data_IF_857829647023
#
_entry.id   IF_857829647023
#
_cell.length_a   1.000
_cell.length_b   1.000
_cell.length_c   1.000
_cell.angle_alpha   90.00
_cell.angle_beta   90.00
_cell.angle_gamma   90.00
#
_symmetry.space_group_name_H-M   'P 1'
#
loop_
_entity.id
_entity.type
_entity.pdbx_description
1 polymer ?
#
# COMPACT_ATOMS: atom_id res chain seq x y z
N UNK A 1 2.45 -5.02 -10.95
CA UNK A 1 3.88 -5.18 -10.82
C UNK A 1 3.61 -6.28 -9.55
N UNK A 2 3.83 -5.47 -8.11
CA UNK A 2 3.78 -5.98 -6.65
C UNK A 2 3.16 -7.16 -6.53
N UNK A 3 1.81 -7.35 -7.18
CA UNK A 3 0.91 -8.57 -7.14
C UNK A 3 1.32 -9.62 -7.59
N UNK A 4 2.00 -9.63 -9.21
CA UNK A 4 2.24 -10.94 -9.74
C UNK A 4 3.58 -10.98 -8.86
N UNK A 5 4.73 -10.10 -8.40
CA UNK A 5 5.90 -10.87 -7.25
C UNK A 5 5.68 -11.61 -6.81
N UNK A 6 4.84 -11.29 -5.55
CA UNK A 6 4.28 -11.48 -4.77
C UNK A 6 3.52 -12.79 -5.08
N UNK A 7 2.52 -12.81 -5.66
CA UNK A 7 2.25 -14.41 -6.27
C UNK A 7 2.90 -14.91 -6.68
N UNK A 8 4.17 -14.80 -7.72
CA UNK A 8 5.27 -15.63 -8.17
C UNK A 8 5.75 -15.86 -7.04
N UNK A 9 6.45 -15.18 -6.13
CA UNK A 9 7.03 -15.26 -4.59
C UNK A 9 6.63 -16.57 -3.75
N UNK A 10 5.20 -16.59 -3.41
CA UNK A 10 4.55 -16.95 -3.26
C UNK A 10 4.64 -18.75 -3.76
N UNK A 11 4.60 -18.56 -5.01
CA UNK A 11 4.78 -20.24 -5.65
C UNK A 11 6.09 -20.84 -5.23
N UNK A 12 6.82 -20.49 -5.81
CA UNK A 12 8.33 -20.51 -5.21
C UNK A 12 8.50 -21.21 -3.81
N UNK A 13 8.02 -19.92 -2.83
CA UNK A 13 8.15 -20.49 -1.38
C UNK A 13 7.57 -21.80 -1.29
N UNK A 14 6.02 -22.10 -1.55
CA UNK A 14 5.41 -23.52 -1.55
C UNK A 14 6.32 -24.73 -2.42
N UNK A 15 7.26 -24.36 -3.19
CA UNK A 15 8.20 -25.41 -3.54
C UNK A 15 7.45 -25.40 -5.19
N UNK A 16 6.79 -24.87 -5.64
CA UNK A 16 6.13 -24.74 -7.09
C UNK A 16 7.21 -24.00 -7.93
N UNK A 17 7.46 -24.54 -9.23
CA UNK A 17 8.20 -24.41 -9.96
C UNK A 17 7.49 -23.27 -10.85
N UNK A 18 7.96 -22.23 -11.08
CA UNK A 18 7.59 -21.48 -12.02
C UNK A 18 8.40 -20.74 -13.13
N UNK A 19 7.68 -20.92 -14.61
CA UNK A 19 7.98 -20.56 -15.76
C UNK A 19 7.82 -19.67 -16.04
N UNK A 20 8.43 -18.97 -17.10
CA UNK A 20 8.05 -17.60 -17.30
C UNK A 20 8.49 -17.85 -19.55
N UNK A 21 7.28 -17.99 -19.98
CA UNK A 21 7.46 -18.55 -21.65
C UNK A 21 7.65 -17.31 -22.20
N UNK A 22 7.85 -17.25 -23.52
CA UNK A 22 7.91 -16.27 -24.33
C UNK A 22 8.66 -14.63 -23.85
N UNK A 23 9.37 -14.65 -23.25
CA UNK A 23 10.07 -13.72 -22.59
C UNK A 23 10.66 -12.81 -23.79
N UNK A 24 11.08 -13.22 -24.30
CA UNK A 24 11.92 -12.67 -26.09
C UNK A 24 10.82 -11.99 -26.43
N UNK A 25 9.54 -12.33 -26.97
CA UNK A 25 8.77 -12.07 -27.69
C UNK A 25 7.71 -11.03 -26.56
N UNK A 26 8.00 -11.07 -25.83
CA UNK A 26 6.78 -10.20 -24.62
C UNK A 26 7.10 -8.70 -25.18
N UNK A 27 6.06 -8.15 -25.48
CA UNK A 27 6.08 -6.45 -25.73
C UNK A 27 6.26 -5.70 -24.63
N UNK A 28 6.24 -6.16 -23.39
CA UNK A 28 6.22 -5.24 -22.25
C UNK A 28 7.73 -6.13 -21.57
N UNK A 29 8.46 -6.55 -21.68
CA UNK A 29 9.22 -7.76 -21.07
C UNK A 29 10.90 -6.17 -20.72
N UNK A 30 10.72 -5.73 -21.77
CA UNK A 30 12.02 -4.19 -21.07
C UNK A 30 11.28 -3.04 -20.31
N UNK A 31 10.15 -3.05 -20.40
CA UNK A 31 9.51 -2.54 -19.01
C UNK A 31 9.59 -3.50 -17.77
N UNK A 32 9.25 -4.77 -17.71
CA UNK A 32 9.32 -5.69 -16.75
C UNK A 32 10.51 -5.66 -15.90
N UNK A 33 11.96 -5.60 -16.78
CA UNK A 33 13.59 -5.47 -16.47
C UNK A 33 13.94 -4.25 -15.82
N UNK A 34 12.95 -3.04 -16.53
CA UNK A 34 13.53 -1.90 -15.76
C UNK A 34 13.10 -1.71 -14.22
N UNK A 35 11.68 -2.17 -14.22
CA UNK A 35 11.14 -2.04 -12.96
C UNK A 35 11.39 -3.38 -12.13
N UNK A 36 12.60 -4.02 -12.37
CA UNK A 36 12.95 -5.08 -11.58
C UNK A 36 12.20 -6.59 -11.26
N UNK A 37 10.86 -6.62 -11.93
CA UNK A 37 9.97 -7.45 -11.84
C UNK A 37 10.56 -8.97 -11.92
N UNK A 38 11.08 -9.34 -13.09
CA UNK A 38 11.71 -10.27 -13.55
C UNK A 38 13.25 -10.71 -12.91
N UNK A 39 13.58 -9.86 -12.38
CA UNK A 39 15.21 -9.70 -11.29
C UNK A 39 14.37 -10.50 -10.03
N UNK A 40 13.58 -9.61 -9.51
CA UNK A 40 12.91 -10.31 -7.95
C UNK A 40 12.48 -11.56 -8.22
N UNK A 41 11.54 -12.06 -9.62
CA UNK A 41 10.92 -13.18 -9.80
C UNK A 41 12.01 -14.08 -9.62
N UNK A 42 13.52 -13.87 -9.39
CA UNK A 42 14.65 -14.92 -9.88
C UNK A 42 14.75 -15.21 -11.14
N UNK A 43 13.82 -14.37 -12.14
CA UNK A 43 14.78 -14.55 -13.27
C UNK A 43 15.55 -13.34 -14.05
N UNK A 44 16.73 -14.63 -14.83
CA UNK A 44 18.04 -13.81 -15.95
C UNK A 44 17.89 -13.81 -16.76
N UNK A 45 17.21 -12.94 -17.32
CA UNK A 45 17.48 -12.30 -18.93
C UNK A 45 18.46 -11.35 -19.16
N UNK A 46 19.29 -11.47 -19.77
CA UNK A 46 20.06 -10.24 -20.20
C UNK A 46 19.00 -9.15 -20.93
N UNK A 47 19.55 -7.86 -20.38
CA UNK A 47 18.84 -6.57 -20.75
C UNK A 47 19.74 -5.94 -22.02
N UNK A 48 18.88 -6.05 -22.89
CA UNK A 48 19.21 -5.01 -24.16
C UNK A 48 19.10 -3.45 -24.71
N UNK A 49 18.74 -3.02 -23.04
CA UNK A 49 18.91 -1.50 -22.92
C UNK A 49 19.56 -0.84 -21.90
N UNK A 50 20.36 0.36 -21.84
CA UNK A 50 21.24 1.09 -20.81
C UNK A 50 19.98 1.89 -19.81
N UNK A 51 20.04 1.34 -18.38
CA UNK A 51 19.38 2.04 -17.58
C UNK A 51 19.50 3.34 -17.19
N UNK A 52 18.45 3.80 -17.31
CA UNK A 52 18.95 5.41 -17.13
C UNK A 52 18.26 6.00 -15.94
N UNK A 53 18.53 7.03 -15.14
CA UNK A 53 17.60 7.76 -14.01
C UNK A 53 16.78 7.43 -13.75
N UNK A 54 16.28 6.98 -12.90
CA UNK A 54 14.78 6.85 -12.68
C UNK A 54 14.26 7.77 -11.73
N UNK A 55 15.05 8.34 -11.07
CA UNK A 55 14.25 9.27 -10.21
C UNK A 55 13.09 10.51 -10.70
N UNK A 56 12.76 10.65 -10.12
CA UNK A 56 11.51 11.85 -10.56
C UNK A 56 10.06 10.92 -11.52
N UNK A 57 10.44 9.87 -11.65
CA UNK A 57 9.50 8.84 -12.87
C UNK A 57 9.21 7.90 -12.02
N UNK A 58 10.03 6.66 -11.35
CA UNK A 58 9.49 5.69 -10.96
C UNK A 58 10.24 4.67 -9.70
N UNK A 59 10.19 4.03 -8.97
CA UNK A 59 10.84 3.37 -7.88
C UNK A 59 10.57 1.89 -8.70
N UNK A 60 11.55 0.90 -9.21
CA UNK A 60 11.29 -0.24 -9.11
C UNK A 60 10.93 -1.23 -8.20
N UNK A 61 10.49 -2.24 -8.42
CA UNK A 61 10.00 -3.12 -7.11
C UNK A 61 11.11 -3.35 -6.36
N UNK A 62 10.79 -2.79 -4.84
CA UNK A 62 11.71 -3.16 -4.16
C UNK A 62 10.98 -3.94 -2.91
N UNK A 63 11.95 -4.69 -2.36
CA UNK A 63 11.36 -5.62 -1.10
C UNK A 63 11.00 -4.61 0.11
N UNK A 64 10.01 -4.84 0.76
CA UNK A 64 9.63 -4.20 2.32
C UNK A 64 10.37 -4.72 2.85
N UNK A 65 11.67 -4.72 3.36
CA UNK A 65 12.42 -5.14 4.50
C UNK A 65 13.11 -3.93 5.81
N UNK A 66 14.04 -4.00 5.93
CA UNK A 66 14.27 -3.19 7.02
C UNK A 66 15.98 -2.01 6.46
N UNK A 67 15.60 -1.14 6.80
CA UNK A 67 14.58 0.21 7.34
C UNK A 67 13.32 0.54 6.77
N UNK A 68 12.24 0.31 7.16
CA UNK A 68 11.07 0.86 6.60
C UNK A 68 10.86 2.10 6.16
N UNK A 69 11.34 3.10 6.96
CA UNK A 69 11.79 4.64 6.80
C UNK A 69 11.91 4.94 5.97
N UNK A 70 13.32 4.32 5.71
CA UNK A 70 14.46 4.11 4.56
C UNK A 70 13.98 4.48 3.35
N UNK A 71 13.18 3.23 3.25
CA UNK A 71 12.38 2.83 1.79
C UNK A 71 11.03 3.85 1.44
N UNK A 72 10.73 4.16 2.75
CA UNK A 72 9.62 5.15 2.80
C UNK A 72 10.31 6.51 2.64
N UNK A 73 11.55 6.92 2.21
CA UNK A 73 12.24 8.16 2.19
C UNK A 73 12.44 8.15 0.41
N UNK A 74 13.44 7.04 0.29
CA UNK A 74 13.42 6.89 -0.93
C UNK A 74 12.59 7.20 -1.78
N UNK A 75 11.56 6.26 -1.34
CA UNK A 75 9.78 6.39 -2.93
C UNK A 75 9.58 7.32 -3.03
N UNK A 76 9.08 8.14 -1.78
CA UNK A 76 9.07 9.32 -1.80
C UNK A 76 9.64 10.66 -2.65
N UNK A 77 10.70 10.54 -2.24
CA UNK A 77 12.10 11.55 -2.95
C UNK A 77 11.98 11.42 -4.26
N UNK A 78 11.62 10.00 -4.83
CA UNK A 78 11.47 9.63 -6.09
C UNK A 78 10.41 9.80 -6.85
N UNK A 79 9.38 10.28 -6.09
CA UNK A 79 7.79 10.84 -6.52
C UNK A 79 8.21 12.45 -6.39
N UNK A 80 8.19 12.61 -5.55
CA UNK A 80 8.46 14.30 -5.08
C UNK A 80 9.85 14.82 -5.00
N UNK A 81 10.42 14.71 -5.74
CA UNK A 81 12.23 14.88 -5.86
C UNK A 81 11.81 16.55 -5.48
N UNK A 82 12.99 16.88 -4.02
CA UNK A 82 13.33 17.48 -3.41
C UNK A 82 11.74 18.43 -2.15
N UNK A 83 10.85 17.26 -2.17
CA UNK A 83 10.00 17.33 -1.41
C UNK A 83 10.33 17.57 0.54
N UNK A 84 11.40 16.86 0.67
CA UNK A 84 11.71 16.50 2.42
C UNK A 84 12.55 18.21 2.53
N UNK A 85 12.17 19.15 1.72
CA UNK A 85 12.55 20.75 1.88
C UNK A 85 10.83 21.02 2.60
N UNK A 86 10.50 21.35 3.20
CA UNK A 86 9.12 22.08 4.22
C UNK A 86 9.19 23.05 3.42
N UNK A 87 9.88 23.74 2.52
CA UNK A 87 9.10 24.97 1.65
C UNK A 87 9.22 24.22 0.08
N UNK A 88 9.27 22.93 -0.37
CA UNK A 88 9.11 23.04 -1.92
C UNK A 88 7.34 22.75 -2.06
N UNK A 89 7.61 22.92 -3.03
CA UNK A 89 6.22 22.83 -3.51
C UNK A 89 5.98 21.48 -3.49
N UNK A 90 6.17 20.65 -3.73
CA UNK A 90 6.18 18.66 -3.56
C UNK A 90 6.45 18.10 -1.93
N UNK A 91 5.86 18.94 -0.64
CA UNK A 91 6.02 18.62 0.56
C UNK A 91 5.28 17.86 0.65
N UNK A 92 4.18 18.59 0.76
CA UNK A 92 3.17 17.87 1.10
C UNK A 92 2.58 16.34 0.50
N UNK A 93 3.19 16.35 -1.31
CA UNK A 93 2.85 14.84 -1.73
C UNK A 93 4.31 13.80 -0.98
N UNK A 94 5.24 14.83 -0.67
CA UNK A 94 6.38 13.61 -0.44
C UNK A 94 5.85 13.19 1.51
N UNK A 95 5.16 13.95 2.08
CA UNK A 95 4.90 13.49 3.17
C UNK A 95 3.90 12.43 3.07
N UNK A 96 3.25 12.62 2.24
CA UNK A 96 1.71 11.52 2.10
C UNK A 96 1.90 10.35 1.77
N UNK A 97 2.97 10.63 0.75
CA UNK A 97 3.64 9.19 0.59
C UNK A 97 4.78 8.57 1.13
N UNK A 98 5.00 9.01 1.96
CA UNK A 98 5.78 8.69 2.84
C UNK A 98 5.01 8.29 3.68
N UNK A 99 4.26 8.47 4.47
CA UNK A 99 3.40 8.34 5.56
C UNK A 99 2.51 7.09 4.86
N UNK A 100 1.91 7.23 3.96
CA UNK A 100 1.51 5.92 3.12
C UNK A 100 1.91 4.47 2.93
N UNK A 101 3.11 4.79 2.34
CA UNK A 101 4.26 3.66 2.61
C UNK A 101 5.08 3.35 3.71
N UNK A 102 4.81 4.01 4.92
CA UNK A 102 5.58 3.44 6.09
C UNK A 102 4.48 2.61 6.45
N UNK A 103 3.19 3.12 7.05
CA UNK A 103 1.98 2.85 7.00
C UNK A 103 1.97 1.49 6.90
N UNK A 104 1.66 1.38 5.44
CA UNK A 104 1.39 0.24 4.85
C UNK A 104 2.51 -0.68 4.56
N UNK A 105 3.73 -0.60 4.56
CA UNK A 105 4.62 -1.64 4.68
C UNK A 105 4.78 -1.74 6.15
N UNK A 106 4.96 -1.15 7.46
CA UNK A 106 4.07 -1.83 8.46
C UNK A 106 3.65 -2.58 9.01
N UNK A 107 2.14 -2.44 8.24
CA UNK A 107 1.38 -3.38 8.03
C UNK A 107 1.80 -4.77 7.44
N UNK A 108 1.84 -4.89 6.60
CA UNK A 108 2.58 -6.08 5.74
C UNK A 108 4.07 -6.75 6.59
N UNK A 109 4.62 -6.29 7.53
CA UNK A 109 5.52 -6.74 8.14
C UNK A 109 5.02 -7.52 9.58
N UNK A 110 4.09 -6.53 10.28
CA UNK A 110 3.26 -7.03 11.75
C UNK A 110 2.55 -7.92 11.30
N UNK A 111 1.68 -8.20 10.02
CA UNK A 111 0.24 -8.85 10.38
C UNK A 111 0.34 -9.75 8.84
N UNK A 112 1.64 -9.97 7.92
CA UNK A 112 1.43 -10.56 6.84
C UNK A 112 1.44 -11.74 6.97
N UNK A 113 2.79 -12.14 7.75
CA UNK A 113 3.79 -13.41 7.95
C UNK A 113 4.19 -13.91 6.80
N UNK A 114 4.54 -13.24 5.78
CA UNK A 114 5.07 -13.19 4.36
C UNK A 114 6.15 -12.27 4.19
N UNK A 115 6.44 -12.00 2.91
CA UNK A 115 7.18 -11.30 2.18
C UNK A 115 6.17 -10.43 1.65
N UNK A 116 6.92 -8.73 1.80
CA UNK A 116 6.26 -7.71 1.18
C UNK A 116 7.21 -7.26 0.07
N UNK A 117 6.22 -6.28 -0.90
CA UNK A 117 7.07 -5.56 -2.15
C UNK A 117 6.26 -4.07 -2.58
N UNK A 118 7.02 -3.66 -2.85
CA UNK A 118 6.65 -1.95 -3.02
C UNK A 118 6.67 -1.74 -4.73
N UNK A 119 6.30 -0.73 -5.06
CA UNK A 119 6.47 0.40 -5.83
C UNK A 119 6.03 1.68 -6.33
N UNK A 120 6.81 2.76 -6.93
CA UNK A 120 5.77 3.58 -7.24
C UNK A 120 6.42 4.33 -8.49
N UNK A 121 5.44 5.15 -9.17
CA UNK A 121 5.15 5.54 -10.15
C UNK A 121 4.59 7.35 -10.08
N UNK A 122 5.40 7.80 -11.18
CA UNK A 122 5.04 8.94 -11.85
C UNK A 122 4.58 9.17 -12.72
N UNK A 123 2.97 9.85 -13.42
CA UNK A 123 3.13 9.81 -14.57
C UNK A 123 2.40 11.35 -14.79
N UNK A 124 3.81 11.90 -15.32
CA UNK A 124 4.21 13.54 -15.19
C UNK A 124 2.63 14.10 -15.84
N UNK A 125 2.76 14.03 -17.38
CA UNK A 125 1.71 13.90 -18.30
C UNK A 125 0.25 14.11 -17.78
N UNK A 126 0.48 13.16 -16.99
CA UNK A 126 -1.78 13.01 -16.43
C UNK A 126 -1.41 13.12 -14.88
N UNK A 127 -0.52 14.00 -14.11
CA UNK A 127 -0.16 14.64 -12.92
C UNK A 127 -0.59 13.62 -11.57
N UNK A 128 -0.55 12.10 -12.04
CA UNK A 128 -0.71 11.27 -10.91
C UNK A 128 0.52 10.59 -10.57
N UNK A 129 0.28 10.15 -8.74
CA UNK A 129 1.61 9.16 -8.29
C UNK A 129 0.84 7.61 -7.98
N UNK A 130 1.33 7.01 -8.55
CA UNK A 130 0.69 5.74 -8.48
C UNK A 130 1.45 4.90 -7.43
N UNK A 131 1.44 4.39 -6.08
CA UNK A 131 1.71 3.84 -5.13
C UNK A 131 1.10 2.13 -5.37
N UNK A 132 1.74 1.29 -4.96
CA UNK A 132 1.24 -0.14 -5.21
C UNK A 132 2.27 -0.82 -3.93
N UNK A 133 1.73 -1.32 -3.20
CA UNK A 133 2.04 -2.31 -1.98
C UNK A 133 1.62 -3.84 -2.04
N UNK A 134 2.18 -5.35 -2.22
CA UNK A 134 2.18 -6.25 -2.16
C UNK A 134 2.24 -7.40 -1.29
N UNK A 135 1.93 -7.84 -0.26
CA UNK A 135 2.30 -9.29 0.29
C UNK A 135 1.85 -10.41 -0.27
N UNK A 136 2.54 -11.66 0.45
CA UNK A 136 2.82 -12.98 -0.10
C UNK A 136 2.31 -13.91 1.14
N UNK A 137 1.43 -12.81 2.10
CA UNK A 137 1.08 -13.56 3.40
C UNK A 137 0.13 -14.05 4.00
N UNK A 138 -0.88 -14.20 4.83
CA UNK A 138 -2.04 -14.45 5.31
C UNK A 138 -3.77 -13.85 4.78
N UNK A 139 -2.89 -12.22 4.74
CA UNK A 139 -4.13 -11.73 4.02
C UNK A 139 -5.24 -11.12 5.65
N UNK A 140 -5.79 -10.24 5.01
CA UNK A 140 -6.53 -9.46 6.25
C UNK A 140 -7.50 -10.06 7.02
N UNK A 141 -8.32 -11.24 6.20
CA UNK A 141 -9.35 -11.88 7.38
C UNK A 141 -8.60 -12.86 7.89
N UNK A 142 -7.43 -13.92 7.57
CA UNK A 142 -6.37 -14.84 8.35
C UNK A 142 -5.85 -13.65 9.85
N UNK A 143 -5.52 -12.56 9.18
CA UNK A 143 -4.91 -11.77 10.47
C UNK A 143 -5.82 -11.41 11.16
N UNK A 144 -7.17 -11.53 11.12
CA UNK A 144 -7.51 -11.00 11.87
C UNK A 144 -8.38 -12.55 13.07
N UNK A 145 -8.39 -13.40 12.45
CA UNK A 145 -8.84 -14.49 13.04
C UNK A 145 -7.55 -15.03 13.93
N UNK A 146 -6.37 -14.75 13.27
CA UNK A 146 -4.95 -15.07 14.33
C UNK A 146 -5.04 -14.27 15.32
N UNK A 147 -5.53 -13.20 15.39
CA UNK A 147 -5.78 -11.86 16.09
C UNK A 147 -6.16 -12.34 17.51
N UNK A 148 -7.65 -13.03 17.41
CA UNK A 148 -8.65 -13.81 17.89
C UNK A 148 -9.34 -12.59 18.17
N UNK A 149 -9.72 -11.88 17.32
CA UNK A 149 -11.20 -11.07 17.21
C UNK A 149 -12.17 -12.15 17.02
N UNK A 150 -13.03 -12.43 18.20
CA UNK A 150 -14.74 -12.75 18.13
C UNK A 150 -15.36 -12.73 17.09
N UNK A 151 -15.29 -10.94 16.46
CA UNK A 151 -16.34 -11.02 15.30
C UNK A 151 -15.59 -11.68 13.91
N UNK A 152 -14.40 -11.69 14.08
CA UNK A 152 -13.55 -12.28 12.41
C UNK A 152 -13.98 -13.47 12.28
N UNK A 153 -14.43 -14.53 12.74
CA UNK A 153 -15.37 -15.52 12.65
C UNK A 153 -16.29 -15.76 11.52
N UNK A 154 -17.56 -14.79 11.32
CA UNK A 154 -18.46 -14.43 10.53
C UNK A 154 -18.33 -13.55 9.57
N UNK A 155 -17.11 -13.19 9.61
CA UNK A 155 -16.61 -12.18 8.22
C UNK A 155 -15.97 -12.97 6.67
N UNK A 156 -16.51 -12.45 6.00
CA UNK A 156 -16.01 -12.82 4.05
C UNK A 156 -14.38 -12.08 4.18
N UNK A 157 -14.28 -12.48 2.78
CA UNK A 157 -13.44 -11.53 2.44
C UNK A 157 -13.42 -10.03 2.32
N UNK A 158 -14.20 -9.74 1.22
CA UNK A 158 -15.05 -8.31 1.13
C UNK A 158 -15.01 -7.61 2.47
N UNK A 159 -15.70 -8.59 3.56
CA UNK A 159 -16.02 -7.79 5.21
C UNK A 159 -15.11 -7.68 5.59
N UNK A 160 -13.96 -8.47 6.03
CA UNK A 160 -13.00 -8.17 6.31
C UNK A 160 -11.69 -7.40 5.71
N UNK A 161 -12.00 -6.85 4.51
CA UNK A 161 -11.39 -5.40 3.84
C UNK A 161 -11.77 -4.20 4.46
N UNK A 162 -13.26 -4.44 4.31
CA UNK A 162 -14.29 -3.25 5.21
C UNK A 162 -13.91 -2.79 6.57
N UNK A 163 -13.79 -3.93 7.26
CA UNK A 163 -13.98 -3.76 8.33
C UNK A 163 -12.10 -3.46 8.64
N UNK A 164 -11.37 -3.47 8.16
CA UNK A 164 -9.67 -2.69 8.27
C UNK A 164 -9.48 -1.92 7.96
N UNK A 165 -10.52 -1.31 7.12
CA UNK A 165 -10.87 0.72 7.72
C UNK A 165 -11.50 1.09 8.42
N UNK A 166 -12.24 0.25 9.45
CA UNK A 166 -12.29 1.02 10.75
C UNK A 166 -11.67 1.35 11.42
N UNK A 167 -11.83 2.32 12.52
CA UNK A 167 -10.29 2.65 13.19
C UNK A 167 -10.28 1.50 14.26
N UNK A 168 -8.94 1.48 14.85
CA UNK A 168 -9.47 0.66 16.09
C UNK A 168 -9.69 -0.75 16.20
N UNK A 169 -9.05 -1.12 14.66
CA UNK A 169 -9.27 -2.57 14.52
C UNK A 169 -8.05 -3.75 14.25
N UNK A 170 -7.41 -3.34 14.34
CA UNK A 170 -5.71 -3.61 14.55
C UNK A 170 -5.16 -3.78 15.94
N UNK A 171 -5.67 -2.94 16.71
CA UNK A 171 -5.06 -2.71 18.00
C UNK A 171 -5.30 -3.65 19.33
N UNK A 172 -4.32 -3.90 19.44
CA UNK A 172 -4.25 -5.07 20.72
C UNK A 172 -4.04 -4.76 21.81
N UNK A 173 -4.30 -3.20 22.24
CA UNK A 173 -4.27 -2.23 23.12
C UNK A 173 -2.61 -1.70 23.65
N UNK A 174 -2.05 -1.54 22.32
CA UNK A 174 -0.97 -1.33 22.38
C UNK A 174 -0.47 0.00 22.16
N UNK A 175 -0.36 1.15 22.63
CA UNK A 175 -0.12 2.72 22.50
C UNK A 175 0.80 2.85 21.04
N UNK A 176 1.46 1.91 20.55
CA UNK A 176 2.45 2.98 19.79
C UNK A 176 1.27 2.22 18.38
N UNK A 177 0.32 1.11 18.16
CA UNK A 177 -0.05 0.99 16.98
C UNK A 177 -1.35 0.79 17.06
N UNK A 178 -2.38 2.09 16.92
CA UNK A 178 -3.38 2.02 17.25
C UNK A 178 -4.58 1.23 16.50
N UNK A 179 -3.78 0.48 15.54
CA UNK A 179 -4.46 0.08 13.99
C UNK A 179 -5.38 1.20 13.27
N UNK A 180 -4.71 2.14 13.09
CA UNK A 180 -5.15 3.28 12.71
C UNK A 180 -5.02 3.40 10.85
N UNK A 181 -3.51 3.15 10.55
CA UNK A 181 -3.33 3.03 9.96
C UNK A 181 -4.01 3.26 8.16
N UNK A 182 -4.70 1.95 7.75
CA UNK A 182 -5.10 1.30 6.96
C UNK A 182 -6.64 2.52 6.65
N UNK A 183 -7.00 3.43 7.76
CA UNK A 183 -8.25 3.68 7.99
C UNK A 183 -7.76 5.69 7.62
N UNK A 184 -6.52 5.74 8.16
CA UNK A 184 -6.28 7.29 7.56
C UNK A 184 -5.71 7.05 6.46
N UNK A 185 -5.20 5.87 5.84
CA UNK A 185 -4.56 5.92 4.49
C UNK A 185 -5.94 5.88 3.37
N UNK A 186 -7.28 5.39 3.49
CA UNK A 186 -8.29 5.31 2.67
C UNK A 186 -9.21 6.80 2.96
N UNK A 187 -8.71 7.33 4.48
CA UNK A 187 -9.27 9.11 4.79
C UNK A 187 -8.58 10.00 3.84
N UNK A 188 -7.16 9.97 3.69
CA UNK A 188 -6.41 10.80 2.93
C UNK A 188 -6.87 10.20 1.58
N UNK A 189 -7.30 9.50 1.23
CA UNK A 189 -7.53 8.89 -0.08
C UNK A 189 -8.76 9.53 -0.73
N UNK A 190 -9.74 9.44 0.00
CA UNK A 190 -11.34 10.16 0.30
C UNK A 190 -10.66 11.56 -0.20
N UNK A 191 -10.28 12.45 0.87
CA UNK A 191 -10.11 13.73 1.13
C UNK A 191 -9.15 14.62 -0.19
N UNK A 192 -7.90 13.43 -0.89
CA UNK A 192 -7.48 13.86 -2.17
C UNK A 192 -8.15 13.35 -3.58
N UNK A 193 -9.20 13.04 -3.17
CA UNK A 193 -10.07 12.17 -4.59
C UNK A 193 -9.04 10.96 -5.24
N UNK A 194 -7.76 10.53 -4.58
CA UNK A 194 -7.69 9.31 -4.92
C UNK A 194 -8.18 8.26 -5.26
N UNK A 195 -7.90 7.42 -6.30
CA UNK A 195 -8.10 5.89 -6.53
C UNK A 195 -7.61 4.72 -5.27
N UNK A 196 -8.22 3.95 -4.62
CA UNK A 196 -7.35 3.23 -3.55
C UNK A 196 -8.56 1.56 -4.29
N UNK A 197 -7.37 0.77 -4.25
CA UNK A 197 -7.60 -0.99 -4.68
C UNK A 197 -7.61 -1.43 -3.61
N UNK A 198 -7.72 -2.11 -2.57
CA UNK A 198 -7.41 -3.25 -2.07
C UNK A 198 -8.01 -4.78 -2.70
N UNK A 199 -7.00 -5.44 -1.97
CA UNK A 199 -7.35 -7.48 -2.73
C UNK A 199 -6.76 -7.75 -1.65
N UNK A 200 -7.48 -8.77 -1.10
CA UNK A 200 -6.93 -9.51 -0.08
C UNK A 200 -7.61 -11.12 -0.19
N UNK A 201 -7.41 -12.02 -0.14
CA UNK A 201 -8.32 -13.45 -0.23
C UNK A 201 -9.32 -13.67 -1.47
N UNK A 202 -10.21 -13.54 -1.03
CA UNK A 202 -11.39 -13.60 -2.62
C UNK A 202 -11.71 -11.97 -2.60
N UNK A 203 -11.57 -11.14 -1.60
CA UNK A 203 -12.09 -9.65 -1.09
C UNK A 203 -11.60 -8.56 -2.16
N UNK A 204 -12.30 -7.51 -2.59
CA UNK A 204 -11.68 -6.73 -3.57
C UNK A 204 -12.50 -5.58 -3.35
N UNK A 205 -11.53 -4.63 -2.56
CA UNK A 205 -12.63 -3.39 -2.19
C UNK A 205 -11.69 -1.97 -3.24
N UNK A 206 -12.67 -1.33 -4.10
CA UNK A 206 -12.10 -0.15 -4.60
C UNK A 206 -13.03 1.06 -4.48
N UNK A 207 -12.35 2.22 -4.33
CA UNK A 207 -12.68 3.57 -4.21
C UNK A 207 -12.49 4.57 -5.15
N UNK A 208 -13.48 5.02 -5.79
CA UNK A 208 -13.13 5.91 -6.84
C UNK A 208 -12.78 7.37 -6.84
N UNK A 209 -12.73 8.15 -7.22
CA UNK A 209 -12.18 9.92 -7.17
C UNK A 209 -12.89 10.78 -6.30
N UNK A 210 -14.54 10.06 -6.42
CA UNK A 210 -15.79 10.61 -5.50
C UNK A 210 -15.86 10.26 -4.50
N UNK A 211 -15.42 9.22 -4.14
CA UNK A 211 -14.91 8.76 -2.52
C UNK A 211 -15.79 7.56 -2.71
N UNK A 212 -16.19 6.71 -3.64
CA UNK A 212 -17.55 5.67 -4.01
C UNK A 212 -17.05 4.61 -3.19
N UNK A 213 -17.33 3.80 -2.46
CA UNK A 213 -16.61 2.43 -1.73
C UNK A 213 -17.47 1.02 -2.68
N UNK A 214 -16.71 0.27 -3.06
CA UNK A 214 -17.46 -0.84 -3.67
C UNK A 214 -16.92 -2.30 -2.97
N UNK A 215 -17.07 -2.72 -2.03
CA UNK A 215 -16.11 -4.20 -1.49
C UNK A 215 -17.12 -5.04 -2.18
N UNK A 216 -16.63 -6.47 -2.78
CA UNK A 216 -17.21 -7.61 -3.63
C UNK A 216 -15.91 -8.71 -3.57
N UNK A 217 -16.80 -9.61 -3.61
CA UNK A 217 -15.64 -11.01 -4.03
C UNK A 217 -15.33 -10.61 -5.64
N UNK A 218 -13.88 -11.04 -5.67
CA UNK A 218 -13.04 -11.35 -7.10
C UNK A 218 -14.18 -12.20 -8.10
N UNK A 219 -14.13 -11.45 -9.26
CA UNK A 219 -15.05 -12.48 -10.60
C UNK A 219 -14.03 -13.90 -10.51
N UNK A 220 -14.76 -15.18 -10.92
CA UNK A 220 -14.34 -16.16 -11.15
C UNK A 220 -13.76 -17.24 -10.40
N UNK A 221 -13.98 -17.29 -9.34
CA UNK A 221 -13.26 -17.78 -7.90
C UNK A 221 -11.71 -17.29 -7.90
N UNK A 222 -11.69 -16.25 -8.56
CA UNK A 222 -10.20 -15.95 -8.18
C UNK A 222 -9.46 -15.67 -6.66
N UNK A 223 -8.22 -15.77 -6.43
CA UNK A 223 -7.67 -15.51 -4.85
C UNK A 223 -6.31 -14.86 -5.24
N UNK A 224 -6.30 -13.77 -4.09
CA UNK A 224 -4.89 -13.20 -3.90
C UNK A 224 -4.69 -13.66 -2.65
N UNK A 225 -3.62 -14.62 -2.51
CA UNK A 225 -2.82 -14.68 -1.35
C UNK A 225 -1.62 -14.34 -0.35
N UNK A 226 -2.22 -12.75 0.08
CA UNK A 226 -1.96 -12.18 0.64
C UNK A 226 -2.47 -10.54 0.66
N UNK A 227 -2.23 -9.46 1.03
CA UNK A 227 -2.89 -8.17 0.91
C UNK A 227 -2.22 -7.31 -0.27
N UNK A 228 -2.85 -7.05 -1.20
CA UNK A 228 -2.41 -5.71 -2.13
C UNK A 228 -3.47 -4.52 -2.08
N UNK A 229 -2.14 -3.32 -2.19
CA UNK A 229 -3.00 -2.15 -1.82
C UNK A 229 -2.48 -0.92 -2.97
N UNK A 230 -3.44 -0.74 -3.84
CA UNK A 230 -2.72 -0.04 -4.82
C UNK A 230 -3.58 1.48 -4.81
N UNK A 231 -2.72 2.43 -5.06
CA UNK A 231 -3.61 3.61 -4.60
C UNK A 231 -3.10 5.03 -6.03
N UNK A 232 -3.86 5.29 -6.28
CA UNK A 232 -3.49 6.41 -7.41
C UNK A 232 -4.20 7.62 -6.85
N UNK A 233 -3.27 8.82 -6.63
CA UNK A 233 -3.34 10.08 -5.88
C UNK A 233 -2.84 11.46 -7.20
N UNK A 234 -3.61 12.22 -7.64
CA UNK A 234 -3.66 13.29 -8.20
C UNK A 234 -2.73 14.15 -7.33
N UNK A 235 -1.95 14.61 -8.06
CA UNK A 235 -0.75 15.53 -7.44
C UNK A 235 -1.17 16.95 -7.04
N UNK A 236 -2.06 17.66 -8.19
CA UNK A 236 -2.58 18.65 -7.71
C UNK A 236 -3.39 18.73 -6.58
N UNK A 237 -4.01 17.69 -6.05
CA UNK A 237 -5.11 17.50 -4.93
C UNK A 237 -4.13 17.07 -3.13
N UNK A 238 -2.83 17.70 -3.07
CA UNK A 238 -2.23 17.34 -1.64
C UNK A 238 -1.49 18.43 -2.04
N UNK A 239 -1.74 19.45 -1.15
CA UNK A 239 -1.20 21.22 -1.21
C UNK A 239 -0.31 20.96 0.35
N UNK A 240 -1.45 20.58 1.48
CA UNK A 240 -1.28 20.90 2.95
C UNK A 240 -1.66 19.02 3.42
N UNK A 241 -0.65 18.63 3.66
CA UNK A 241 -0.75 17.32 4.40
C UNK A 241 -0.67 17.26 5.51
N UNK A 242 -0.43 18.07 6.22
CA UNK A 242 -0.81 18.31 7.79
C UNK A 242 -2.30 18.47 8.29
N UNK A 243 -2.92 19.77 7.22
CA UNK A 243 -4.40 19.58 7.52
C UNK A 243 -5.31 18.60 6.88
N UNK A 244 -5.00 17.63 5.65
CA UNK A 244 -5.31 16.85 4.87
C UNK A 244 -5.33 15.17 6.50
N UNK A 245 -4.50 15.31 7.00
CA UNK A 245 -4.22 13.97 8.03
C UNK A 245 -4.85 14.60 9.44
N UNK A 246 -4.96 15.88 9.62
CA UNK A 246 -6.01 16.40 11.08
C UNK A 246 -7.30 15.99 10.10
N UNK A 247 -7.87 16.57 9.08
CA UNK A 247 -9.12 15.95 8.89
C UNK A 247 -9.21 14.86 9.14
N UNK A 248 -8.84 13.92 8.22
CA UNK A 248 -8.76 12.39 8.25
C UNK A 248 -8.57 11.83 9.64
N UNK A 249 -8.05 12.59 10.69
CA UNK A 249 -8.15 11.88 12.37
C UNK A 249 -9.36 12.31 12.93
N UNK A 250 -10.03 13.18 12.31
CA UNK A 250 -11.30 14.29 12.81
C UNK A 250 -12.14 13.06 11.85
N UNK A 251 -12.10 12.66 10.93
CA UNK A 251 -13.34 12.44 10.30
C UNK A 251 -13.49 10.54 10.99
N UNK A 252 -12.21 10.02 11.76
CA UNK A 252 -12.11 8.25 12.12
C UNK A 252 -12.53 9.20 13.52
N UNK A 253 -12.33 10.33 14.00
CA UNK A 253 -13.20 10.33 15.50
C UNK A 253 -11.49 10.10 16.67
N UNK A 254 -10.26 10.25 15.40
CA UNK A 254 -9.43 10.39 16.66
C UNK A 254 -8.61 11.24 17.09
N UNK A 255 -9.41 12.61 17.15
CA UNK A 255 -9.49 13.90 17.65
C UNK A 255 -10.38 13.62 18.77
N UNK A 256 -9.72 13.88 20.31
CA UNK A 256 -10.50 14.23 21.27
C UNK A 256 -11.19 15.74 20.53
N UNK A 257 -12.31 16.21 21.25
CA UNK A 257 -12.77 16.99 21.53
C UNK A 257 -11.79 17.98 22.51
N UNK A 258 -12.04 19.31 21.94
CA UNK A 258 -11.29 20.36 22.89
C UNK A 258 -12.21 21.09 23.95
N UNK A 259 -11.64 19.99 25.66
CA UNK A 259 -12.29 20.82 26.86
C UNK A 259 -12.94 19.82 27.79
N UNK A 260 -12.42 18.05 27.29
CA UNK A 260 -11.83 17.19 28.60
C UNK A 260 -10.70 16.98 29.03
N UNK A 261 -10.23 17.57 30.24
CA UNK A 261 -9.34 18.15 31.16
C UNK A 261 -9.18 16.07 31.81
N UNK A 262 -8.03 15.70 31.64
CA UNK A 262 -8.04 14.58 32.98
C UNK A 262 -7.87 14.95 34.24
N UNK A 263 -9.57 14.31 34.09
CA UNK A 263 -9.49 13.84 35.94
C UNK A 263 -9.62 11.98 35.99
N UNK A 264 -8.33 11.88 36.00
CA UNK A 264 -7.89 10.86 36.55
C UNK A 264 -7.90 10.81 37.74
N UNK A 265 -8.56 11.00 38.80
CA UNK A 265 -7.81 10.37 40.36
C UNK A 265 -7.62 9.09 40.78
N UNK A 266 -7.13 8.86 41.14
CA UNK A 266 -6.36 7.56 41.33
C UNK A 266 -7.05 6.53 42.13
#
# INVERSE_FOLDING_TARGET
MVALVATVKRWQRDGRIVLFDNLGSCAITGYLQRMDVLKTCDVQLPEHFTRHQAAGRFMPVQLIDHPVDAMGHDMAMCVAPGGDDLDHPLAALYDLVWYVLTEVANNVRQHSGGIGYATAQVTQHEGFVRLALADNGKGIRQSFRDAGFSWSAGLDDPGAIQKALEPFVSSKGSPTNEGVGLTLVSGLARLTGARLLIVSGRGMLTMDAHGHVIAQEQGHGAVFQGTLLALTVPQNQVQDFAALLTAAKAAAGLLRPPGLSDSFQP
#
